data_IF_759320851067
#
_entry.id   IF_759320851067
#
_cell.length_a   1.000
_cell.length_b   1.000
_cell.length_c   1.000
_cell.angle_alpha   90.00
_cell.angle_beta   90.00
_cell.angle_gamma   90.00
#
_symmetry.space_group_name_H-M   'P 1'
#
loop_
_entity.id
_entity.type
_entity.pdbx_description
1 polymer ?
#
# COMPACT_ATOMS: atom_id res chain seq x y z
N UNK A 1 -1.19 -13.51 -2.30
CA UNK A 1 -1.01 -14.19 -0.96
C UNK A 1 -1.97 -15.17 -0.58
N UNK A 2 -2.89 -15.17 -1.27
CA UNK A 2 -4.20 -16.74 -0.67
C UNK A 2 -3.14 -18.08 -1.82
N UNK A 3 -2.87 -17.94 -2.79
CA UNK A 3 -2.20 -18.95 -3.16
C UNK A 3 -1.20 -19.16 -2.34
N UNK A 4 -0.13 -18.42 -1.54
CA UNK A 4 0.88 -18.51 -0.39
C UNK A 4 0.16 -19.63 0.58
N UNK A 5 -0.92 -19.20 0.79
CA UNK A 5 -1.72 -20.01 1.69
C UNK A 5 -2.08 -21.29 1.39
N UNK A 6 -2.60 -21.18 0.57
CA UNK A 6 -3.13 -22.47 -0.06
C UNK A 6 -1.99 -23.55 -0.46
N UNK A 7 -0.83 -23.25 -0.78
CA UNK A 7 0.47 -23.78 -0.78
C UNK A 7 1.08 -24.41 0.53
N UNK A 8 0.84 -23.20 1.86
CA UNK A 8 1.42 -23.58 3.20
C UNK A 8 0.29 -24.93 3.46
N UNK A 9 -0.97 -24.82 3.41
CA UNK A 9 -1.95 -25.87 3.42
C UNK A 9 -1.79 -26.94 2.99
N UNK A 10 -1.03 -27.22 2.13
CA UNK A 10 -0.52 -28.39 1.36
C UNK A 10 0.29 -29.45 1.97
N UNK A 11 1.07 -28.67 3.21
CA UNK A 11 1.69 -29.99 4.30
C UNK A 11 2.75 -30.06 3.91
N UNK A 12 3.44 -29.79 2.40
CA UNK A 12 4.34 -29.75 1.83
C UNK A 12 5.70 -29.37 2.86
N UNK A 13 5.12 -27.99 3.02
CA UNK A 13 6.54 -26.98 3.75
C UNK A 13 5.78 -26.07 5.21
N UNK A 14 6.18 -26.48 6.08
CA UNK A 14 6.06 -25.85 7.35
C UNK A 14 6.57 -24.40 6.98
N UNK A 15 6.44 -23.55 7.50
CA UNK A 15 6.64 -22.08 7.20
C UNK A 15 5.78 -20.84 7.93
N UNK A 16 6.02 -19.97 8.61
CA UNK A 16 5.46 -18.44 9.09
C UNK A 16 5.18 -17.71 7.97
N UNK A 17 3.83 -17.00 8.24
CA UNK A 17 4.15 -16.09 7.16
C UNK A 17 3.85 -14.75 7.99
N UNK A 18 5.06 -13.97 7.38
CA UNK A 18 4.97 -12.36 8.20
C UNK A 18 4.78 -11.77 6.79
N UNK A 19 3.49 -10.89 6.89
CA UNK A 19 3.10 -10.34 6.12
C UNK A 19 3.18 -8.51 5.99
N UNK A 20 3.97 -7.71 5.48
CA UNK A 20 4.15 -6.56 5.26
C UNK A 20 2.61 -5.84 4.43
N UNK A 21 2.19 -5.48 5.09
CA UNK A 21 0.76 -4.71 4.10
C UNK A 21 0.70 -3.15 4.78
N UNK A 22 1.55 -2.77 4.20
CA UNK A 22 1.47 -1.34 4.50
C UNK A 22 1.30 -0.03 3.28
N UNK A 23 0.43 -1.33 2.19
CA UNK A 23 0.03 -0.60 0.93
C UNK A 23 -1.59 -0.77 1.35
N UNK A 24 -1.97 -2.24 1.55
CA UNK A 24 -3.02 -2.67 1.54
C UNK A 24 -3.99 -2.22 2.63
N UNK A 25 -3.45 -2.03 4.64
CA UNK A 25 -4.20 -1.75 5.29
C UNK A 25 -4.75 -0.06 5.04
N UNK A 26 -6.16 -0.09 5.15
CA UNK A 26 -6.60 1.10 4.93
C UNK A 26 -7.76 1.57 3.67
N UNK A 27 -7.12 0.52 2.56
CA UNK A 27 -7.39 0.99 1.32
C UNK A 27 -8.12 -0.70 0.67
N UNK A 28 -7.56 -1.84 1.12
CA UNK A 28 -7.89 -3.20 0.33
C UNK A 28 -8.92 -3.55 1.65
N UNK A 29 -9.97 -4.59 1.20
CA UNK A 29 -10.50 -5.34 2.03
C UNK A 29 -11.91 -4.26 2.51
N UNK A 30 -13.24 -4.52 3.09
CA UNK A 30 -14.46 -4.25 3.33
C UNK A 30 -14.61 -3.55 4.02
N UNK A 31 -13.56 -4.02 5.70
CA UNK A 31 -13.50 -3.23 7.01
C UNK A 31 -12.14 -2.45 6.18
N UNK A 32 -11.40 -2.46 5.27
CA UNK A 32 -9.90 -1.81 5.15
C UNK A 32 -8.88 -2.55 6.12
N UNK A 33 -9.04 -3.97 6.11
CA UNK A 33 -8.08 -4.33 6.84
C UNK A 33 -6.69 -4.95 6.11
N UNK A 34 -6.61 -4.67 4.92
CA UNK A 34 -5.81 -5.01 4.56
C UNK A 34 -6.04 -6.09 3.37
N UNK A 35 -4.75 -7.03 2.57
CA UNK A 35 -4.66 -7.61 1.71
C UNK A 35 -5.20 -9.31 1.64
N UNK A 36 -4.96 -9.61 3.53
CA UNK A 36 -5.48 -10.44 4.05
C UNK A 36 -6.66 -10.92 4.21
N UNK A 37 -7.95 -9.70 4.42
CA UNK A 37 -9.06 -9.53 4.47
C UNK A 37 -9.41 -9.93 3.39
N UNK A 38 -9.28 -8.62 2.31
CA UNK A 38 -9.08 -9.16 0.52
C UNK A 38 -9.17 -10.25 0.06
N UNK A 39 -8.74 -10.81 0.60
CA UNK A 39 -8.21 -12.46 -0.05
C UNK A 39 -9.12 -13.43 0.52
N UNK A 40 -9.47 -13.23 1.78
CA UNK A 40 -10.05 -14.11 2.67
C UNK A 40 -9.01 -15.15 3.57
N UNK A 41 -7.91 -14.46 3.97
CA UNK A 41 -7.24 -14.98 4.36
C UNK A 41 -6.25 -14.76 5.60
N UNK A 42 -7.33 -13.74 6.37
CA UNK A 42 -6.49 -13.06 7.12
C UNK A 42 -6.20 -13.58 8.46
N UNK A 43 -7.03 -14.74 9.02
CA UNK A 43 -6.41 -15.71 9.89
C UNK A 43 -5.74 -16.40 9.86
N UNK A 44 -4.47 -16.39 8.54
CA UNK A 44 -3.67 -17.15 8.18
C UNK A 44 -2.26 -16.48 8.35
N UNK A 45 -2.37 -15.17 8.69
CA UNK A 45 -1.22 -14.49 8.95
C UNK A 45 -0.49 -14.85 9.88
N UNK A 46 0.59 -15.50 10.11
CA UNK A 46 0.94 -15.16 11.62
C UNK A 46 1.63 -14.23 12.83
N UNK A 47 2.44 -13.15 11.55
CA UNK A 47 2.37 -11.89 12.01
C UNK A 47 2.22 -10.40 10.65
N UNK A 48 0.95 -9.82 11.14
CA UNK A 48 0.76 -8.79 10.46
C UNK A 48 1.87 -7.22 10.78
N UNK A 49 2.39 -6.73 9.54
CA UNK A 49 2.77 -5.16 9.57
C UNK A 49 2.29 -4.57 8.86
N UNK A 50 1.90 -3.30 9.32
CA UNK A 50 1.02 -2.03 9.08
C UNK A 50 1.90 -0.92 9.03
N UNK A 51 1.80 0.15 8.38
CA UNK A 51 2.13 1.65 8.26
C UNK A 51 1.03 2.55 8.87
N UNK A 52 1.35 3.62 9.66
CA UNK A 52 0.58 5.00 9.96
C UNK A 52 1.04 6.11 8.66
N UNK A 53 1.97 5.69 7.84
CA UNK A 53 2.65 6.51 7.06
C UNK A 53 1.89 6.83 5.72
N UNK A 54 0.77 6.01 5.56
CA UNK A 54 0.11 5.91 4.58
C UNK A 54 -1.03 6.20 4.59
N UNK A 55 -2.27 4.88 4.43
CA UNK A 55 -3.66 5.29 4.98
C UNK A 55 -3.97 6.40 5.63
N UNK A 56 -3.07 6.18 7.31
CA UNK A 56 -3.37 6.75 7.94
C UNK A 56 -2.53 8.05 7.97
N UNK A 57 -2.38 8.90 7.68
CA UNK A 57 -1.66 10.00 7.07
C UNK A 57 -0.74 10.68 8.53
N UNK A 58 -0.02 9.62 9.28
CA UNK A 58 0.89 9.66 10.32
C UNK A 58 2.14 9.02 10.34
N UNK A 59 3.16 8.89 11.63
CA UNK A 59 4.06 8.42 11.79
C UNK A 59 4.25 6.84 12.91
N UNK A 60 5.03 6.36 12.15
CA UNK A 60 5.01 4.59 13.22
C UNK A 60 4.39 3.83 12.20
N UNK A 61 4.14 2.49 13.32
CA UNK A 61 3.82 1.66 12.50
C UNK A 61 3.30 0.61 13.69
N UNK A 62 2.53 -0.37 13.33
CA UNK A 62 2.16 -1.69 14.18
C UNK A 62 2.62 -2.80 13.66
N UNK A 63 2.59 -4.15 14.67
CA UNK A 63 2.69 -5.20 14.19
C UNK A 63 1.50 -6.05 15.22
N UNK A 64 0.49 -6.92 14.27
CA UNK A 64 -0.11 -7.83 15.29
C UNK A 64 0.18 -9.15 14.71
N UNK A 65 0.08 -9.88 16.04
CA UNK A 65 0.44 -11.49 16.23
C UNK A 65 -0.41 -12.14 17.51
N UNK A 66 -0.04 -13.20 17.74
CA UNK A 66 0.06 -13.92 19.07
C UNK A 66 0.37 -13.39 20.00
N UNK A 67 0.00 -13.11 21.45
CA UNK A 67 0.56 -12.52 22.60
C UNK A 67 1.65 -13.05 22.66
N UNK A 68 2.07 -14.66 22.74
CA UNK A 68 3.79 -14.65 22.47
C UNK A 68 4.78 -14.37 21.96
N UNK A 69 4.48 -13.91 20.60
CA UNK A 69 4.86 -13.15 19.70
C UNK A 69 5.23 -12.14 19.93
N UNK A 70 4.22 -11.05 19.92
CA UNK A 70 4.59 -9.39 20.55
C UNK A 70 5.21 -9.12 21.68
N UNK A 71 5.01 -10.25 22.91
CA UNK A 71 5.57 -10.23 24.08
C UNK A 71 7.42 -10.41 24.14
N UNK A 72 7.54 -11.75 23.08
CA UNK A 72 8.96 -11.83 22.55
C UNK A 72 9.46 -10.42 22.09
N UNK A 73 8.79 -10.18 20.82
CA UNK A 73 9.07 -8.64 19.74
C UNK A 73 9.43 -7.61 21.00
N UNK A 74 8.46 -7.27 21.55
CA UNK A 74 8.89 -6.65 22.73
C UNK A 74 10.05 -6.38 23.87
N UNK A 75 10.69 -7.81 24.00
CA UNK A 75 11.63 -7.58 24.94
C UNK A 75 12.95 -7.52 24.03
N UNK A 76 12.63 -7.82 23.12
CA UNK A 76 13.97 -8.48 22.02
C UNK A 76 14.17 -7.75 20.63
N UNK A 77 13.25 -6.81 20.32
CA UNK A 77 12.95 -5.91 19.08
C UNK A 77 13.50 -4.63 19.33
N UNK A 78 15.23 -4.80 19.45
CA UNK A 78 16.36 -3.28 19.53
C UNK A 78 15.27 -2.23 19.41
N UNK A 79 14.72 -1.90 18.00
CA UNK A 79 13.91 -0.81 17.40
C UNK A 79 13.02 -0.42 18.62
N UNK A 80 12.45 -0.85 19.19
CA UNK A 80 11.53 -1.24 19.81
C UNK A 80 11.86 -0.77 21.52
N UNK A 81 13.02 -1.37 21.65
CA UNK A 81 13.52 -1.01 23.12
C UNK A 81 14.60 0.20 22.84
N UNK A 82 15.18 0.61 22.44
CA UNK A 82 16.05 1.54 22.08
C UNK A 82 15.40 3.06 21.16
N UNK A 83 14.23 2.84 20.62
CA UNK A 83 14.07 3.74 20.02
C UNK A 83 12.73 4.78 21.09
N UNK A 84 12.50 5.56 21.02
CA UNK A 84 11.44 6.34 21.75
C UNK A 84 10.48 6.06 21.45
N UNK A 85 9.04 6.65 22.37
CA UNK A 85 7.88 6.06 21.51
C UNK A 85 7.24 7.24 21.01
N UNK A 86 5.91 6.94 20.66
CA UNK A 86 5.40 7.64 19.56
C UNK A 86 5.06 8.84 20.50
N UNK A 87 5.12 10.11 19.92
CA UNK A 87 4.24 11.29 20.96
C UNK A 87 2.75 11.44 21.02
N UNK A 88 2.45 11.61 22.09
CA UNK A 88 1.11 11.23 22.39
C UNK A 88 -0.13 12.14 21.46
N UNK A 89 0.10 13.20 20.57
CA UNK A 89 -0.97 13.54 19.86
C UNK A 89 -0.87 12.92 18.75
N UNK A 90 0.44 11.89 18.13
CA UNK A 90 0.29 11.11 17.31
C UNK A 90 -0.09 9.64 17.67
N UNK A 91 -0.65 9.36 18.61
CA UNK A 91 -1.17 8.51 19.06
C UNK A 91 -2.74 8.81 18.88
N UNK A 92 -3.04 10.12 20.04
CA UNK A 92 -4.49 10.01 19.91
C UNK A 92 -4.81 10.17 18.23
N UNK A 93 -4.31 10.99 17.41
CA UNK A 93 -4.75 11.38 15.62
C UNK A 93 -4.78 9.77 15.83
N UNK A 94 -3.71 8.59 15.69
CA UNK A 94 -3.91 7.42 14.63
C UNK A 94 -5.47 6.93 15.44
N UNK A 95 -5.74 6.74 16.81
CA UNK A 95 -6.69 6.18 17.26
C UNK A 95 -7.99 6.86 16.82
N UNK A 96 -8.23 8.28 16.29
CA UNK A 96 -9.43 8.92 15.46
C UNK A 96 -9.37 8.50 13.96
N UNK A 97 -8.87 8.67 13.35
CA UNK A 97 -8.04 7.52 11.88
C UNK A 97 -8.23 6.32 11.76
N UNK A 98 -8.21 5.22 12.70
CA UNK A 98 -8.89 4.16 12.88
C UNK A 98 -10.24 4.22 13.29
N UNK A 99 -10.84 4.97 13.73
CA UNK A 99 -12.02 5.19 13.62
C UNK A 99 -13.00 5.59 12.44
N UNK A 100 -12.35 6.62 11.62
CA UNK A 100 -12.63 6.71 10.24
C UNK A 100 -12.25 5.92 9.44
N UNK A 101 -11.40 4.62 9.37
CA UNK A 101 -11.45 3.84 8.69
C UNK A 101 -12.18 2.63 8.68
N UNK A 102 -12.73 2.37 9.85
CA UNK A 102 -14.36 1.23 10.34
C UNK A 102 -15.42 1.75 9.13
N UNK A 103 -15.59 3.43 8.66
CA UNK A 103 -16.47 3.49 7.92
C UNK A 103 -15.80 3.43 6.42
N UNK A 104 -16.95 3.51 5.21
CA UNK A 104 -16.80 2.61 4.40
C UNK A 104 -16.35 4.47 2.99
N UNK A 105 -17.16 5.55 3.65
CA UNK A 105 -17.29 6.01 2.63
C UNK A 105 -15.52 6.78 2.13
N UNK A 106 -14.46 7.22 2.63
CA UNK A 106 -13.44 7.25 2.50
C UNK A 106 -12.74 6.15 1.26
N UNK A 107 -12.93 4.98 1.35
CA UNK A 107 -12.13 3.87 0.88
C UNK A 107 -12.97 3.52 -0.40
N UNK A 108 -14.72 4.13 -0.55
CA UNK A 108 -15.02 3.64 -1.55
C UNK A 108 -14.89 4.72 -2.39
N UNK A 109 -14.87 6.05 -1.80
CA UNK A 109 -14.29 7.49 -3.18
C UNK A 109 -13.26 6.89 -3.24
N UNK A 110 -11.46 6.68 -2.90
CA UNK A 110 -10.80 6.13 -3.30
C UNK A 110 -10.54 5.17 -4.11
N UNK A 111 -11.49 4.44 -3.98
CA UNK A 111 -11.92 3.34 -5.27
C UNK A 111 -12.27 3.48 -6.35
N UNK A 112 -13.41 4.67 -6.17
CA UNK A 112 -14.27 5.41 -7.76
C UNK A 112 -13.34 6.15 -8.20
N UNK A 113 -12.12 6.91 -7.40
CA UNK A 113 -11.47 7.63 -8.12
C UNK A 113 -10.28 6.57 -8.94
N UNK A 114 -9.29 5.49 -8.43
CA UNK A 114 -8.84 4.66 -8.53
C UNK A 114 -9.26 3.86 -9.87
N UNK A 115 -10.45 3.69 -10.12
CA UNK A 115 -11.42 3.03 -11.17
C UNK A 115 -11.12 3.86 -12.21
N UNK A 116 -11.79 5.05 -12.34
CA UNK A 116 -11.65 6.44 -13.11
C UNK A 116 -10.39 6.30 -13.64
N UNK A 117 -9.16 6.53 -12.99
CA UNK A 117 -7.82 6.73 -13.02
C UNK A 117 -7.42 5.32 -14.34
N UNK A 118 -7.61 4.09 -14.11
CA UNK A 118 -7.05 2.93 -14.27
C UNK A 118 -7.83 2.44 -15.53
N UNK A 119 -9.47 2.95 -15.40
CA UNK A 119 -10.07 2.84 -16.95
C UNK A 119 -9.44 3.63 -18.44
N UNK A 120 -9.55 5.19 -17.99
CA UNK A 120 -9.00 5.94 -18.36
C UNK A 120 -7.71 5.54 -19.19
N UNK A 121 -6.69 5.34 -18.49
CA UNK A 121 -5.15 5.08 -18.62
C UNK A 121 -5.29 3.32 -19.67
N UNK A 122 -6.12 2.96 -19.33
CA UNK A 122 -6.13 1.68 -20.22
C UNK A 122 -6.77 1.85 -21.74
N UNK A 123 -8.12 2.29 -21.13
CA UNK A 123 -8.65 3.07 -22.87
C UNK A 123 -7.44 3.99 -23.80
N UNK A 124 -6.65 5.15 -23.06
CA UNK A 124 -5.73 5.63 -23.96
C UNK A 124 -4.54 4.33 -24.35
N UNK A 125 -4.46 3.26 -24.30
CA UNK A 125 -3.52 2.35 -24.45
C UNK A 125 -2.59 2.39 -23.62
N UNK A 126 -2.46 2.40 -22.19
CA UNK A 126 -1.52 2.44 -21.22
C UNK A 126 -1.15 0.73 -20.77
N UNK A 127 -0.24 0.50 -20.79
CA UNK A 127 -0.06 -1.38 -20.10
C UNK A 127 0.17 -0.67 -18.25
N UNK A 128 -0.92 -1.20 -18.14
CA UNK A 128 -1.08 -0.99 -15.98
C UNK A 128 -0.17 -2.20 -15.50
N UNK A 129 -0.09 -3.28 -15.76
CA UNK A 129 0.55 -4.72 -15.73
C UNK A 129 -0.61 -5.20 -15.30
N UNK A 130 -0.39 -6.34 -14.17
CA UNK A 130 -1.66 -6.88 -13.76
C UNK A 130 -1.98 -6.15 -11.74
N UNK A 131 -1.84 -4.74 -11.75
CA UNK A 131 -2.08 -4.43 -10.65
C UNK A 131 -3.91 -4.10 -10.76
N UNK A 132 -4.11 -4.30 -9.14
CA UNK A 132 -5.65 -4.88 -8.82
C UNK A 132 -5.70 -3.80 -7.66
N UNK A 133 -4.94 -2.52 -7.30
CA UNK A 133 -4.58 -1.93 -6.30
C UNK A 133 -4.88 -0.57 -6.25
N UNK A 134 -4.63 0.64 -5.53
CA UNK A 134 -5.27 1.68 -5.79
C UNK A 134 -4.10 2.24 -6.64
N UNK A 135 -2.73 1.83 -5.95
CA UNK A 135 -1.54 1.71 -7.12
C UNK A 135 -1.57 1.99 -7.81
N UNK A 136 -1.36 2.94 -8.97
CA UNK A 136 -1.40 2.55 -10.62
C UNK A 136 -0.45 2.85 -11.17
N UNK A 137 0.78 1.38 -11.76
CA UNK A 137 1.53 2.07 -12.11
C UNK A 137 1.58 1.88 -13.87
N UNK A 138 1.99 2.50 -14.25
CA UNK A 138 2.10 3.16 -15.55
C UNK A 138 3.61 2.76 -16.52
N UNK A 139 3.47 1.53 -17.38
CA UNK A 139 4.70 0.73 -17.82
C UNK A 139 5.08 1.94 -19.23
N UNK A 140 6.57 2.07 -18.70
CA UNK A 140 7.28 3.30 -19.59
C UNK A 140 8.02 2.29 -20.65
N UNK A 141 8.42 2.83 -21.78
CA UNK A 141 9.32 2.02 -22.65
C UNK A 141 10.41 3.65 -22.69
N UNK A 142 11.52 3.15 -22.85
CA UNK A 142 12.79 4.20 -23.35
C UNK A 142 13.87 4.18 -22.22
N UNK A 143 14.32 5.20 -21.92
CA UNK A 143 15.51 5.25 -21.03
C UNK A 143 15.08 6.01 -19.66
N UNK A 144 15.62 6.13 -18.48
CA UNK A 144 15.51 6.29 -17.11
C UNK A 144 16.17 7.98 -17.52
N UNK A 145 16.49 8.57 -18.39
CA UNK A 145 16.68 10.02 -18.60
C UNK A 145 15.67 10.53 -19.31
N UNK A 146 14.88 9.53 -20.39
CA UNK A 146 13.31 10.58 -20.82
C UNK A 146 12.48 10.03 -19.66
N UNK A 147 12.09 9.14 -19.00
CA UNK A 147 11.35 8.89 -17.76
C UNK A 147 11.33 9.95 -16.79
N UNK A 148 12.54 10.37 -16.20
CA UNK A 148 12.62 11.49 -15.45
C UNK A 148 12.55 12.98 -16.04
N UNK A 149 12.58 13.07 -17.48
CA UNK A 149 12.02 14.26 -17.83
C UNK A 149 10.96 14.41 -17.96
N UNK A 150 10.12 13.52 -18.66
CA UNK A 150 8.70 12.99 -18.35
C UNK A 150 7.63 13.83 -16.72
N UNK A 151 8.38 12.85 -15.62
CA UNK A 151 8.19 13.57 -14.58
C UNK A 151 8.47 14.99 -14.00
N UNK A 152 9.32 15.70 -14.83
CA UNK A 152 9.53 16.56 -14.69
C UNK A 152 8.47 17.54 -15.57
N UNK A 153 8.36 17.42 -16.67
CA UNK A 153 7.07 17.86 -17.54
C UNK A 153 5.64 17.57 -17.03
N UNK A 154 5.69 16.65 -16.49
CA UNK A 154 4.09 16.62 -15.62
C UNK A 154 4.55 17.16 -14.78
N UNK A 155 5.16 17.52 -13.49
CA UNK A 155 4.94 18.51 -12.24
C UNK A 155 5.07 20.00 -12.79
N UNK A 156 6.29 20.27 -13.45
CA UNK A 156 5.89 21.60 -14.00
C UNK A 156 4.83 22.51 -14.64
N UNK A 157 4.38 21.29 -15.66
CA UNK A 157 3.57 22.06 -17.07
C UNK A 157 1.96 21.43 -16.91
N UNK A 158 1.83 20.53 -16.09
CA UNK A 158 0.38 19.71 -15.78
C UNK A 158 0.32 19.81 -14.40
N UNK A 159 1.04 19.88 -13.19
CA UNK A 159 0.88 20.25 -12.22
C UNK A 159 0.41 18.81 -11.75
N UNK A 160 1.16 17.65 -12.26
CA UNK A 160 0.49 16.37 -12.10
C UNK A 160 2.30 15.72 -11.41
N UNK A 161 2.38 15.83 -9.80
CA UNK A 161 2.98 14.81 -8.83
C UNK A 161 3.32 13.26 -8.63
N UNK A 162 4.21 12.62 -9.71
CA UNK A 162 4.24 11.33 -9.62
C UNK A 162 5.59 10.94 -9.28
N UNK A 163 5.83 9.92 -8.95
CA UNK A 163 7.01 9.26 -9.45
C UNK A 163 7.25 7.86 -10.00
N UNK A 164 8.80 7.99 -10.66
CA UNK A 164 9.47 6.70 -11.15
C UNK A 164 9.95 6.03 -10.24
N UNK A 165 9.54 4.89 -11.03
CA UNK A 165 10.17 3.08 -10.06
C UNK A 165 10.64 2.43 -10.98
N UNK A 166 12.23 2.15 -10.59
CA UNK A 166 13.09 1.53 -11.69
C UNK A 166 14.34 0.37 -10.49
N UNK A 167 15.05 -0.32 -10.79
CA UNK A 167 15.72 -1.25 -10.45
C UNK A 167 16.41 -0.15 -9.31
N UNK A 168 16.50 -1.09 -7.91
CA UNK A 168 16.26 -2.37 -7.47
C UNK A 168 14.67 -2.58 -6.88
N UNK A 169 13.83 -2.02 -7.40
CA UNK A 169 12.28 -2.09 -6.86
C UNK A 169 11.68 -2.90 -7.69
N UNK A 170 12.06 -2.44 -9.20
CA UNK A 170 11.66 -3.24 -9.70
C UNK A 170 12.35 -4.29 -10.81
N UNK A 171 12.51 -5.10 -11.59
CA UNK A 171 13.74 -5.91 -12.41
C UNK A 171 14.47 -4.83 -13.28
N UNK A 172 15.45 -5.38 -13.18
CA UNK A 172 16.45 -4.15 -14.04
C UNK A 172 16.18 -4.15 -15.74
N UNK A 173 15.79 -3.44 -15.82
CA UNK A 173 15.11 -2.58 -17.47
C UNK A 173 13.94 -2.46 -17.58
N UNK A 174 13.20 -2.24 -16.34
CA UNK A 174 11.89 -1.97 -16.34
C UNK A 174 11.94 -0.22 -15.53
N UNK A 175 10.98 0.27 -16.17
CA UNK A 175 10.61 1.59 -16.17
C UNK A 175 9.04 1.81 -15.84
N UNK A 176 8.74 2.13 -15.04
CA UNK A 176 7.27 2.66 -14.58
C UNK A 176 7.08 4.02 -13.69
N UNK A 177 5.81 4.87 -14.19
CA UNK A 177 5.57 5.95 -13.61
C UNK A 177 4.63 5.11 -12.42
N UNK A 178 4.49 5.54 -11.08
CA UNK A 178 3.93 5.40 -10.05
C UNK A 178 2.18 6.18 -10.08
N UNK A 179 1.29 6.03 -10.18
CA UNK A 179 0.37 7.37 -9.87
C UNK A 179 -0.62 6.65 -8.71
N UNK A 180 -0.54 7.54 -7.77
CA UNK A 180 -1.16 6.83 -6.03
C UNK A 180 -2.57 8.00 -6.04
N UNK A 181 -3.77 7.97 -6.62
CA UNK A 181 -4.46 8.54 -6.49
C UNK A 181 -5.22 8.38 -4.71
N UNK A 182 -5.68 9.63 -4.21
CA UNK A 182 -6.15 9.65 -2.82
C UNK A 182 -7.90 9.83 -2.92
N UNK A 183 -8.17 9.67 -1.78
CA UNK A 183 -10.25 10.05 -1.35
C UNK A 183 -10.15 11.35 -1.85
N UNK A 184 -9.17 12.36 -1.35
CA UNK A 184 -9.14 13.76 -1.73
C UNK A 184 -9.03 14.32 -2.99
N UNK A 185 -8.45 13.96 -3.80
CA UNK A 185 -8.96 13.59 -5.59
C UNK A 185 -11.02 14.06 -5.98
N UNK A 186 -11.09 14.51 -6.63
CA UNK A 186 -11.93 14.16 -7.93
C UNK A 186 -12.21 13.76 -8.87
N UNK A 187 -13.47 13.31 -9.68
CA UNK A 187 -13.16 13.00 -10.97
C UNK A 187 -12.52 13.75 -12.15
N UNK A 188 -12.42 15.35 -12.20
CA UNK A 188 -11.95 16.30 -12.29
C UNK A 188 -10.37 16.14 -12.62
N UNK A 189 -10.45 15.57 -11.58
CA UNK A 189 -8.71 15.70 -11.22
C UNK A 189 -8.02 14.15 -12.23
N UNK A 190 -8.58 13.64 -12.37
CA UNK A 190 -8.66 12.24 -13.19
C UNK A 190 -8.98 12.40 -14.95
N UNK A 191 -9.75 13.66 -15.48
CA UNK A 191 -9.42 14.42 -16.87
C UNK A 191 -8.38 14.80 -16.95
#
# INVERSE_FOLDING_TARGET
LKEIVDFRKSGKYNFRLFVDDAHGFGTLGEKGQGAGEHQGVQDEIDVLFGTFAKSMASVGAFVCSTEDVINYLAYNMRSQIFAKSLPMPLVIGALKRLELLKGKEQRDKLWTITNALQGGLKEAGFSLGNSNTCVTPVMLSGTLGEATNLTFDLRENHSLFCSIVVYPVVPKGMILLRLIPTAAHSLKDVE
#
